data_IF_169227524558
#
_entry.id   IF_169227524558
#
_cell.length_a   1.000
_cell.length_b   1.000
_cell.length_c   1.000
_cell.angle_alpha   90.00
_cell.angle_beta   90.00
_cell.angle_gamma   90.00
#
_symmetry.space_group_name_H-M   'P 1'
#
loop_
_entity.id
_entity.type
_entity.pdbx_description
1 polymer ?
#
# COMPACT_ATOMS: atom_id res chain seq x y z
N UNK A 1 3.63 -34.24 -2.18
CA UNK A 1 4.19 -32.76 -1.80
C UNK A 1 3.53 -32.67 -0.27
N UNK A 2 4.44 -32.17 0.48
CA UNK A 2 4.26 -31.99 1.90
C UNK A 2 2.97 -30.32 2.02
N UNK A 3 1.99 -30.59 2.41
CA UNK A 3 0.95 -29.86 2.63
C UNK A 3 1.61 -29.37 3.82
N UNK A 4 1.18 -27.74 3.45
CA UNK A 4 1.83 -26.58 4.76
C UNK A 4 0.74 -26.95 5.88
N UNK A 5 1.30 -27.20 6.98
CA UNK A 5 0.17 -26.90 8.09
C UNK A 5 -0.17 -25.10 8.16
N UNK A 6 -1.13 -25.02 9.79
CA UNK A 6 -2.05 -24.31 9.67
C UNK A 6 -0.92 -22.92 10.14
N UNK A 7 -0.21 -23.72 11.25
CA UNK A 7 1.44 -22.87 11.49
C UNK A 7 2.02 -22.43 10.52
N UNK A 8 2.31 -22.81 9.52
CA UNK A 8 2.94 -22.51 8.50
C UNK A 8 2.04 -20.89 8.08
N UNK A 9 0.91 -21.25 7.28
CA UNK A 9 0.26 -20.41 6.69
C UNK A 9 0.15 -19.16 7.70
N UNK A 10 -0.25 -19.65 9.02
CA UNK A 10 -0.63 -18.22 9.65
C UNK A 10 0.70 -17.66 10.63
N UNK A 11 1.33 -18.17 10.80
CA UNK A 11 2.93 -18.18 11.09
C UNK A 11 3.43 -16.73 9.85
N UNK A 12 3.45 -17.34 8.70
CA UNK A 12 3.71 -16.09 7.04
C UNK A 12 2.66 -15.33 7.19
N UNK A 13 1.30 -15.14 7.25
CA UNK A 13 0.83 -14.34 7.34
C UNK A 13 1.10 -13.17 8.68
N UNK A 14 1.56 -13.55 10.04
CA UNK A 14 1.90 -12.62 11.05
C UNK A 14 2.61 -11.63 10.42
N UNK A 15 4.01 -12.23 9.32
CA UNK A 15 4.99 -11.54 9.14
C UNK A 15 4.47 -10.01 8.37
N UNK A 16 3.13 -10.37 7.62
CA UNK A 16 2.65 -8.91 7.13
C UNK A 16 1.96 -8.18 7.51
N UNK A 17 1.56 -8.91 9.26
CA UNK A 17 0.55 -7.54 10.19
C UNK A 17 1.92 -7.36 10.38
N UNK A 18 3.03 -7.45 10.56
CA UNK A 18 4.07 -6.70 11.22
C UNK A 18 4.67 -5.31 10.62
N UNK A 19 4.84 -5.65 9.67
CA UNK A 19 4.99 -4.80 8.17
C UNK A 19 4.07 -4.08 8.42
N UNK A 20 2.74 -4.35 8.03
CA UNK A 20 1.55 -3.58 8.33
C UNK A 20 1.18 -2.40 9.44
N UNK A 21 1.62 -3.01 10.61
CA UNK A 21 1.44 -2.39 11.46
C UNK A 21 2.45 -0.95 11.38
N UNK A 22 3.93 -1.00 10.72
CA UNK A 22 4.70 -0.20 10.50
C UNK A 22 4.13 1.14 9.00
N UNK A 23 3.40 0.27 8.07
CA UNK A 23 3.04 0.98 7.07
C UNK A 23 1.96 1.62 7.63
N UNK A 24 0.92 1.29 8.30
CA UNK A 24 -0.12 1.61 8.55
C UNK A 24 0.05 3.14 9.80
N UNK A 25 1.18 2.93 11.12
CA UNK A 25 1.76 4.10 11.35
C UNK A 25 2.03 5.13 10.45
N UNK A 26 2.98 4.49 8.98
CA UNK A 26 3.35 5.62 8.95
C UNK A 26 2.28 6.47 7.76
N UNK A 27 1.19 5.54 7.34
CA UNK A 27 0.11 6.46 6.43
C UNK A 27 -0.87 7.40 6.87
N UNK A 28 -0.98 6.67 8.23
CA UNK A 28 -1.70 7.51 8.98
C UNK A 28 -1.78 8.62 9.86
N UNK A 29 -1.00 8.70 10.59
CA UNK A 29 -0.54 9.24 11.51
C UNK A 29 0.43 10.23 11.69
N UNK A 30 1.83 9.91 10.69
CA UNK A 30 3.43 10.16 10.57
C UNK A 30 3.05 11.76 10.01
N UNK A 31 2.43 11.93 9.20
CA UNK A 31 2.54 13.27 8.87
C UNK A 31 1.30 14.35 9.87
N UNK A 32 0.45 13.61 10.11
CA UNK A 32 0.00 14.72 11.45
C UNK A 32 1.14 14.89 12.45
N UNK A 33 2.21 13.74 12.84
CA UNK A 33 2.70 13.47 13.89
C UNK A 33 3.99 14.90 13.83
N UNK A 34 4.39 14.91 12.38
CA UNK A 34 5.46 15.43 11.89
C UNK A 34 5.63 17.36 12.15
N UNK A 35 3.81 17.10 11.75
CA UNK A 35 3.71 18.67 11.64
C UNK A 35 3.06 19.03 12.77
N UNK A 36 2.20 18.40 13.77
CA UNK A 36 0.99 18.75 14.84
C UNK A 36 2.05 18.51 15.69
N UNK A 37 2.49 17.14 16.00
CA UNK A 37 3.39 16.98 17.53
C UNK A 37 5.07 17.05 17.32
N UNK A 38 5.42 16.84 16.55
CA UNK A 38 6.98 16.97 16.27
C UNK A 38 7.49 18.55 15.88
N UNK A 39 6.56 19.42 15.35
CA UNK A 39 6.90 20.39 14.60
C UNK A 39 7.62 20.97 13.42
N UNK A 40 7.65 19.78 12.63
CA UNK A 40 8.43 20.01 11.25
C UNK A 40 7.33 21.37 10.76
N UNK A 41 7.77 21.86 9.95
CA UNK A 41 6.96 22.43 8.67
C UNK A 41 6.93 21.39 7.67
N UNK A 42 5.43 21.45 7.21
CA UNK A 42 4.56 20.78 6.27
C UNK A 42 5.51 20.60 4.91
N UNK A 43 6.05 21.56 4.63
CA UNK A 43 7.15 21.54 3.43
C UNK A 43 8.17 20.46 3.70
N UNK A 44 8.74 21.02 4.34
CA UNK A 44 9.85 20.05 4.94
C UNK A 44 9.65 18.89 5.33
N UNK A 45 7.82 17.96 5.63
CA UNK A 45 7.86 16.74 5.59
C UNK A 45 7.12 16.21 4.22
N UNK A 46 6.93 17.18 3.28
CA UNK A 46 6.92 16.77 2.07
C UNK A 46 7.77 16.30 1.47
N UNK A 47 8.95 17.33 1.45
CA UNK A 47 10.11 16.46 0.73
C UNK A 47 10.79 15.65 1.11
N UNK A 48 10.77 15.23 2.73
CA UNK A 48 11.08 13.97 3.22
C UNK A 48 10.76 12.56 2.55
N UNK A 49 9.25 12.90 2.62
CA UNK A 49 8.20 11.78 2.16
C UNK A 49 8.99 11.48 0.47
N UNK A 50 8.88 12.39 -0.59
CA UNK A 50 9.25 12.39 -1.52
C UNK A 50 11.10 11.47 -1.79
N UNK A 51 11.94 12.48 -0.67
CA UNK A 51 13.12 11.81 -1.54
C UNK A 51 13.37 10.27 -0.17
N UNK A 52 12.69 9.76 0.47
CA UNK A 52 12.53 9.07 0.82
C UNK A 52 12.13 7.89 -0.06
N UNK A 53 10.80 7.95 -0.76
CA UNK A 53 10.32 6.83 -2.18
C UNK A 53 11.77 7.05 -2.95
N UNK A 54 12.11 8.11 -3.47
CA UNK A 54 13.14 7.88 -4.16
C UNK A 54 14.28 7.08 -3.66
N UNK A 55 14.68 6.91 -2.87
CA UNK A 55 15.48 6.25 -1.99
C UNK A 55 14.79 4.57 -2.32
N UNK A 56 13.36 4.56 -1.67
CA UNK A 56 13.29 2.82 -2.07
C UNK A 56 13.67 2.51 -3.23
N UNK A 57 13.28 3.09 -4.33
CA UNK A 57 13.50 3.07 -5.68
C UNK A 57 15.10 2.38 -6.15
N UNK A 58 15.87 2.94 -5.10
CA UNK A 58 17.24 2.67 -5.30
C UNK A 58 17.61 1.20 -4.52
N UNK A 59 16.84 1.12 -3.16
CA UNK A 59 17.68 0.25 -2.30
C UNK A 59 16.36 -1.03 -2.68
N UNK A 60 15.36 -1.06 -3.12
CA UNK A 60 14.67 -2.51 -3.22
C UNK A 60 15.48 -3.52 -4.06
N UNK A 61 15.84 -3.09 -5.83
CA UNK A 61 16.45 -3.83 -6.41
C UNK A 61 17.80 -4.11 -5.92
N UNK A 62 18.69 -3.13 -5.18
CA UNK A 62 19.56 -3.70 -3.87
C UNK A 62 19.39 -4.44 -3.40
N UNK A 63 18.52 -4.24 -2.25
CA UNK A 63 18.43 -5.56 -1.67
C UNK A 63 17.41 -6.83 -2.15
N UNK A 64 16.75 -6.86 -3.36
CA UNK A 64 16.59 -8.23 -3.89
C UNK A 64 18.40 -8.87 -4.35
N UNK A 65 18.99 -8.26 -5.03
CA UNK A 65 20.38 -8.45 -5.08
C UNK A 65 21.41 -8.94 -4.05
N UNK A 66 21.21 -8.34 -3.05
CA UNK A 66 21.71 -8.94 -1.54
C UNK A 66 21.22 -10.51 -1.22
N UNK A 67 19.49 -10.10 -1.07
CA UNK A 67 18.81 -11.66 -0.99
C UNK A 67 19.16 -12.78 -1.66
N UNK A 68 19.24 -12.55 -2.85
CA UNK A 68 19.95 -13.26 -4.15
C UNK A 68 21.27 -14.05 -3.73
N UNK A 69 22.28 -13.15 -3.96
CA UNK A 69 23.38 -13.99 -3.11
C UNK A 69 23.70 -14.39 -1.49
N UNK A 70 22.77 -14.17 -0.72
CA UNK A 70 22.77 -14.92 0.17
C UNK A 70 22.30 -16.32 0.93
N UNK A 71 23.10 -16.72 1.52
CA UNK A 71 23.13 -18.29 1.95
C UNK A 71 23.52 -18.26 3.42
N UNK A 72 22.66 -19.04 3.94
CA UNK A 72 23.09 -19.18 5.81
C UNK A 72 22.28 -20.34 6.08
N UNK A 73 22.55 -21.38 6.93
CA UNK A 73 22.23 -22.10 7.56
C UNK A 73 20.55 -21.69 7.84
N UNK A 74 19.66 -20.79 7.87
CA UNK A 74 18.52 -19.89 8.00
C UNK A 74 17.73 -20.56 6.91
N UNK A 75 18.42 -20.56 5.41
CA UNK A 75 17.83 -20.40 4.57
C UNK A 75 18.58 -18.56 3.74
N UNK A 76 18.02 -18.40 2.85
CA UNK A 76 18.56 -17.25 1.95
C UNK A 76 17.45 -16.07 2.13
N UNK A 77 16.43 -16.32 2.52
CA UNK A 77 15.25 -15.07 2.94
C UNK A 77 14.79 -14.91 4.26
N UNK A 78 15.08 -15.67 5.23
CA UNK A 78 14.54 -15.87 6.88
C UNK A 78 15.51 -15.28 7.78
N UNK A 79 16.92 -15.20 7.39
CA UNK A 79 17.91 -14.13 7.75
C UNK A 79 17.57 -12.75 8.35
N UNK A 80 16.94 -12.29 7.10
CA UNK A 80 16.92 -11.10 7.05
C UNK A 80 15.05 -10.69 8.25
N UNK A 81 14.74 -11.73 8.12
CA UNK A 81 13.54 -11.15 9.31
C UNK A 81 13.97 -11.52 10.33
N UNK A 82 15.02 -12.76 11.04
CA UNK A 82 15.52 -12.50 12.07
C UNK A 82 16.51 -11.20 12.46
N UNK A 83 17.39 -10.98 11.76
CA UNK A 83 18.12 -9.49 12.04
C UNK A 83 17.75 -8.57 11.49
N UNK A 84 16.54 -8.14 10.98
CA UNK A 84 15.91 -7.07 10.17
C UNK A 84 14.98 -6.92 11.55
N UNK A 85 14.19 -7.79 12.80
CA UNK A 85 13.08 -7.80 13.43
C UNK A 85 13.47 -6.94 14.51
N UNK A 86 14.68 -6.72 15.38
CA UNK A 86 15.01 -5.78 16.36
C UNK A 86 15.29 -4.11 16.11
N UNK A 87 16.02 -4.19 14.61
CA UNK A 87 16.50 -2.32 14.26
C UNK A 87 15.07 -2.20 13.68
N UNK A 88 13.69 -3.32 12.87
CA UNK A 88 12.66 -2.59 12.80
C UNK A 88 11.99 -1.85 13.45
N UNK A 89 11.62 -2.57 14.96
CA UNK A 89 11.12 -2.17 15.99
C UNK A 89 11.88 -0.92 16.67
N UNK A 90 12.86 -0.95 16.86
CA UNK A 90 14.00 0.29 17.58
C UNK A 90 13.79 1.53 16.43
N UNK A 91 13.39 1.51 15.37
CA UNK A 91 14.12 2.68 14.30
C UNK A 91 12.28 3.13 14.56
N UNK A 92 11.37 2.50 14.30
CA UNK A 92 9.79 2.73 13.90
C UNK A 92 9.62 3.50 15.65
N UNK A 93 10.22 3.06 16.46
CA UNK A 93 10.07 3.88 18.45
C UNK A 93 10.66 5.18 18.11
N UNK A 94 11.90 5.31 17.68
CA UNK A 94 12.97 6.14 17.31
C UNK A 94 12.16 7.46 16.20
N UNK A 95 11.33 6.67 15.12
CA UNK A 95 10.55 8.00 14.15
C UNK A 95 9.37 8.25 14.65
N UNK A 96 8.88 8.35 15.77
CA UNK A 96 7.98 8.61 16.37
C UNK A 96 8.46 9.27 17.68
N UNK A 97 9.35 9.59 18.26
CA UNK A 97 10.22 9.62 19.38
C UNK A 97 10.61 11.58 19.07
N UNK A 98 9.99 12.62 20.12
CA UNK A 98 10.66 13.75 19.76
C UNK A 98 11.57 14.00 20.69
N UNK A 99 12.92 14.25 20.48
CA UNK A 99 13.51 15.03 21.37
C UNK A 99 14.18 16.41 21.46
N UNK A 100 14.44 16.99 22.58
CA UNK A 100 14.57 18.30 22.56
C UNK A 100 15.57 19.04 22.05
N UNK A 101 15.92 19.18 20.70
CA UNK A 101 16.78 19.68 19.66
C UNK A 101 16.63 20.90 19.39
N UNK A 102 18.00 21.79 18.85
CA UNK A 102 17.21 22.83 17.90
C UNK A 102 16.65 22.45 16.60
N UNK A 103 15.79 23.77 15.96
CA UNK A 103 14.85 23.07 15.00
C UNK A 103 15.82 22.75 13.84
N UNK A 104 17.08 22.82 13.30
CA UNK A 104 18.30 22.05 12.81
C UNK A 104 18.27 20.64 13.15
N UNK A 105 18.62 20.33 14.36
CA UNK A 105 18.55 19.05 15.05
C UNK A 105 17.12 18.14 14.66
N UNK A 106 15.95 19.03 14.61
CA UNK A 106 14.79 17.85 14.63
C UNK A 106 14.92 17.54 13.34
N UNK A 107 15.33 18.53 12.29
CA UNK A 107 15.20 18.44 10.97
C UNK A 107 15.21 17.21 10.08
N UNK A 108 17.49 17.66 10.90
CA UNK A 108 18.09 15.76 10.56
C UNK A 108 17.61 14.85 11.19
N UNK A 109 17.36 14.80 12.22
CA UNK A 109 16.96 13.44 13.37
C UNK A 109 15.23 12.94 12.86
N UNK A 110 14.60 13.77 12.15
CA UNK A 110 13.80 13.19 11.72
C UNK A 110 13.86 13.13 10.02
N UNK A 111 15.06 13.44 9.86
CA UNK A 111 15.46 12.85 7.86
C UNK A 111 15.92 11.75 8.27
N UNK A 112 16.82 11.49 9.30
CA UNK A 112 17.63 10.23 9.45
C UNK A 112 17.08 9.21 10.26
N UNK A 113 16.10 9.33 10.67
CA UNK A 113 14.96 8.23 11.28
C UNK A 113 14.08 7.38 10.49
N UNK A 114 13.62 8.42 9.99
CA UNK A 114 12.49 8.33 8.48
C UNK A 114 13.10 7.23 7.07
N UNK A 115 14.45 7.81 6.67
CA UNK A 115 15.32 7.31 5.97
C UNK A 115 15.69 5.58 6.62
N UNK A 116 16.08 5.53 7.68
CA UNK A 116 16.28 4.58 8.13
C UNK A 116 15.30 3.73 8.29
N UNK A 117 13.69 4.63 8.76
CA UNK A 117 12.73 3.44 9.25
C UNK A 117 12.49 2.61 7.54
N UNK A 118 12.89 3.75 6.75
CA UNK A 118 12.22 2.98 4.91
C UNK A 118 13.76 2.07 4.73
N UNK A 119 14.49 1.89 5.10
CA UNK A 119 15.72 0.92 4.83
C UNK A 119 15.84 -0.33 5.36
N UNK A 120 14.93 -0.33 6.52
CA UNK A 120 14.52 -1.29 7.28
C UNK A 120 13.63 -1.90 7.16
N UNK A 121 12.43 -1.10 6.54
CA UNK A 121 10.99 -2.36 5.82
C UNK A 121 11.86 -2.42 4.94
N UNK A 122 12.27 -2.38 3.84
CA UNK A 122 12.67 -2.74 2.56
C UNK A 122 13.74 -4.04 2.58
N UNK A 123 14.66 -3.65 4.17
CA UNK A 123 15.26 -4.75 4.53
C UNK A 123 14.81 -6.33 5.09
N UNK A 124 13.42 -6.12 5.76
CA UNK A 124 12.32 -6.98 6.01
C UNK A 124 11.60 -7.55 5.09
N UNK A 125 10.80 -6.08 3.99
CA UNK A 125 9.92 -6.55 3.88
C UNK A 125 9.80 -7.09 2.20
N UNK A 126 11.11 -6.84 1.82
CA UNK A 126 11.32 -7.21 0.25
C UNK A 126 11.67 -8.70 0.35
N UNK A 127 12.49 -9.42 1.34
CA UNK A 127 12.67 -11.07 1.46
C UNK A 127 11.62 -11.71 1.50
N UNK A 128 10.71 -11.22 3.12
CA UNK A 128 9.29 -11.44 3.24
C UNK A 128 8.46 -11.80 2.23
N UNK A 129 8.13 -10.73 1.02
CA UNK A 129 7.35 -11.21 0.04
C UNK A 129 7.39 -12.38 -1.14
N UNK A 130 9.27 -12.38 -0.89
CA UNK A 130 9.97 -13.18 -1.73
C UNK A 130 9.39 -14.98 -1.52
N UNK A 131 9.42 -14.95 -0.17
CA UNK A 131 9.27 -16.67 0.63
C UNK A 131 8.31 -17.46 0.16
N UNK A 132 7.13 -17.07 -0.47
CA UNK A 132 6.13 -18.04 -0.60
C UNK A 132 6.96 -18.98 -1.80
N UNK A 133 7.56 -18.58 -2.47
CA UNK A 133 8.29 -19.51 -3.57
C UNK A 133 8.99 -20.12 -2.97
N UNK A 134 10.03 -20.32 -1.78
CA UNK A 134 10.63 -21.15 -1.24
C UNK A 134 10.12 -21.96 0.27
N UNK A 135 9.07 -21.42 0.22
CA UNK A 135 8.01 -22.39 1.17
C UNK A 135 7.50 -23.64 0.84
N UNK A 136 6.76 -23.04 -0.73
CA UNK A 136 6.26 -24.37 -1.40
C UNK A 136 6.27 -23.98 -2.62
N UNK A 137 6.28 -25.01 -3.17
CA UNK A 137 6.22 -25.67 -4.92
C UNK A 137 4.87 -25.57 -5.11
N UNK A 138 3.63 -25.46 -4.54
CA UNK A 138 2.60 -26.11 -4.90
C UNK A 138 1.87 -24.61 -5.11
N UNK A 139 1.10 -25.03 -5.93
CA UNK A 139 0.37 -23.38 -6.36
C UNK A 139 -0.41 -23.83 -5.70
N UNK A 140 -1.30 -24.88 -5.34
CA UNK A 140 -2.48 -24.51 -4.40
C UNK A 140 -2.32 -24.21 -2.87
N UNK A 141 -0.92 -24.97 -1.96
CA UNK A 141 -0.52 -24.24 -1.11
C UNK A 141 -0.04 -23.09 -1.19
N UNK A 142 0.49 -22.20 -2.34
CA UNK A 142 0.95 -20.98 -2.28
C UNK A 142 -0.12 -19.75 -2.42
N UNK A 143 -0.95 -20.25 -3.40
CA UNK A 143 -2.57 -19.50 -3.36
C UNK A 143 -2.94 -19.54 -1.65
N UNK A 144 -3.23 -20.54 -0.73
CA UNK A 144 -3.77 -20.50 0.73
C UNK A 144 -2.17 -19.88 1.53
N UNK A 145 -1.84 -19.61 1.38
CA UNK A 145 -0.67 -19.41 1.82
C UNK A 145 -0.76 -17.44 1.65
N UNK A 146 -0.84 -17.21 0.73
CA UNK A 146 -1.26 -15.60 0.32
C UNK A 146 -2.69 -15.13 0.82
N UNK A 147 -3.50 -16.06 0.89
CA UNK A 147 -5.29 -15.97 1.38
C UNK A 147 -4.78 -15.29 2.87
N UNK A 148 -4.27 -16.43 3.29
CA UNK A 148 -4.02 -15.97 4.88
C UNK A 148 -3.18 -14.54 5.47
N UNK A 149 -1.83 -14.53 4.70
CA UNK A 149 -1.53 -13.03 4.15
C UNK A 149 -1.98 -12.27 4.27
N UNK A 150 -3.21 -11.93 3.28
CA UNK A 150 -3.84 -10.89 3.31
C UNK A 150 -5.21 -10.74 4.27
N UNK A 151 -5.94 -11.92 4.86
CA UNK A 151 -6.57 -11.89 5.90
C UNK A 151 -6.13 -11.46 7.17
N UNK A 152 -4.86 -11.96 7.59
CA UNK A 152 -3.91 -11.65 8.73
C UNK A 152 -3.25 -10.14 8.57
N UNK A 153 -3.01 -9.41 7.38
CA UNK A 153 -2.35 -7.99 6.99
C UNK A 153 -4.17 -6.96 7.24
N UNK A 154 -4.81 -7.20 6.89
CA UNK A 154 -6.27 -7.01 6.85
C UNK A 154 -6.66 -7.21 8.39
N UNK A 155 -7.04 -7.71 9.21
CA UNK A 155 -6.81 -8.31 10.52
C UNK A 155 -5.87 -6.81 11.37
N UNK A 156 -4.83 -6.69 10.69
CA UNK A 156 -3.75 -5.59 11.78
C UNK A 156 -4.00 -4.77 11.21
N UNK A 157 -4.49 -4.35 10.03
CA UNK A 157 -4.66 -2.62 9.23
C UNK A 157 -5.86 -2.34 10.34
N UNK A 158 -6.90 -2.85 10.58
CA UNK A 158 -8.30 -3.25 11.87
C UNK A 158 -8.00 -2.76 13.09
N UNK A 159 -6.48 -3.47 13.27
CA UNK A 159 -6.23 -3.27 15.03
C UNK A 159 -5.58 -2.11 15.01
N UNK A 160 -4.92 -1.46 14.20
CA UNK A 160 -4.12 -0.41 14.05
C UNK A 160 -5.17 0.81 14.09
N UNK A 161 -6.46 0.56 13.26
CA UNK A 161 -6.91 1.81 13.23
C UNK A 161 -7.64 2.23 14.08
N UNK A 162 -8.16 0.82 14.83
CA UNK A 162 -8.98 1.17 16.20
C UNK A 162 -8.20 1.57 17.43
N UNK A 163 -6.88 0.81 17.93
CA UNK A 163 -6.07 0.79 18.55
C UNK A 163 -5.29 2.01 19.06
N UNK A 164 -4.33 2.60 17.58
CA UNK A 164 -3.00 3.27 17.51
C UNK A 164 -3.33 4.92 18.64
N UNK A 165 -4.47 5.45 18.11
CA UNK A 165 -4.94 6.59 18.69
C UNK A 165 -5.08 6.60 20.12
N UNK A 166 -6.36 5.61 20.91
CA UNK A 166 -6.32 5.45 22.11
C UNK A 166 -4.94 4.95 22.64
N UNK A 167 -3.98 4.19 22.08
CA UNK A 167 -2.90 3.78 22.45
C UNK A 167 -2.38 4.84 23.07
N UNK A 168 -2.28 6.40 22.21
CA UNK A 168 -1.61 7.60 21.89
C UNK A 168 -2.10 8.36 23.45
N UNK A 169 -3.83 8.66 23.71
CA UNK A 169 -4.06 9.04 24.56
C UNK A 169 -4.45 8.65 26.36
N UNK A 170 -3.95 7.09 26.22
CA UNK A 170 -4.18 6.52 27.70
C UNK A 170 -2.65 6.65 27.60
N UNK A 171 -1.83 6.67 27.08
CA UNK A 171 -0.44 6.31 27.37
C UNK A 171 0.01 7.90 27.81
N UNK A 172 -0.25 8.65 26.56
CA UNK A 172 0.05 10.83 26.94
C UNK A 172 -0.28 11.25 27.77
N UNK A 173 -1.31 10.92 28.09
CA UNK A 173 -2.17 11.60 29.70
C UNK A 173 -2.09 13.02 29.47
N UNK A 174 -2.71 13.18 27.49
CA UNK A 174 -2.25 14.86 27.80
C UNK A 174 -1.27 15.33 27.23
N UNK A 175 -0.03 14.54 26.69
CA UNK A 175 0.96 15.01 26.01
C UNK A 175 1.03 14.10 25.03
N UNK A 176 0.84 14.52 24.14
CA UNK A 176 1.05 14.12 22.50
C UNK A 176 2.23 13.25 22.31
N UNK A 177 3.20 13.86 22.72
CA UNK A 177 5.03 13.43 22.36
C UNK A 177 4.89 12.33 22.94
N UNK A 178 4.71 12.07 24.50
CA UNK A 178 4.92 11.04 25.41
C UNK A 178 4.14 9.88 24.17
N UNK A 179 2.64 10.17 24.72
CA UNK A 179 1.63 9.29 23.64
C UNK A 179 2.10 8.83 22.41
N UNK A 180 2.38 9.43 21.40
CA UNK A 180 2.55 8.65 20.20
C UNK A 180 4.29 7.75 20.36
N UNK A 181 5.14 8.19 21.20
CA UNK A 181 6.17 7.33 21.11
C UNK A 181 6.15 6.44 22.39
N UNK A 182 5.36 6.08 23.50
CA UNK A 182 4.53 5.03 23.95
C UNK A 182 3.94 4.07 23.23
N UNK A 183 3.52 4.30 22.46
CA UNK A 183 1.98 4.00 21.19
C UNK A 183 2.74 2.91 20.11
N UNK A 184 3.51 3.71 19.62
CA UNK A 184 4.99 3.20 18.88
C UNK A 184 6.11 2.19 19.02
N UNK A 185 6.07 2.74 20.67
CA UNK A 185 6.90 1.28 21.49
C UNK A 185 6.19 -0.07 21.33
N UNK A 186 4.80 0.06 21.94
CA UNK A 186 3.71 -0.93 22.18
C UNK A 186 3.77 -1.79 20.55
N UNK A 187 3.32 -0.97 19.80
CA UNK A 187 3.51 -1.33 17.56
C UNK A 187 4.70 -1.99 17.34
N UNK A 188 5.99 -1.37 17.90
CA UNK A 188 7.35 -1.79 17.41
C UNK A 188 7.65 -3.01 18.34
N UNK A 189 7.37 -2.95 19.32
CA UNK A 189 7.59 -4.33 20.57
C UNK A 189 6.85 -5.73 19.80
N UNK A 190 5.22 -5.15 19.61
CA UNK A 190 4.52 -6.33 18.63
C UNK A 190 5.05 -6.51 17.45
N UNK A 191 5.09 -5.75 16.63
CA UNK A 191 5.99 -6.24 15.28
C UNK A 191 7.20 -7.19 14.70
N UNK A 192 8.08 -6.50 16.49
CA UNK A 192 8.90 -7.86 16.44
C UNK A 192 9.06 -8.72 17.06
N UNK A 193 8.09 -9.44 18.08
CA UNK A 193 7.52 -10.09 17.95
C UNK A 193 6.88 -10.96 17.05
N UNK A 194 6.31 -10.63 16.32
CA UNK A 194 5.49 -11.19 15.33
C UNK A 194 6.03 -11.46 14.05
N UNK A 195 7.62 -10.84 13.91
CA UNK A 195 8.40 -11.29 13.09
C UNK A 195 9.49 -12.30 13.23
N UNK A 196 9.36 -12.23 14.62
CA UNK A 196 9.95 -13.41 15.38
C UNK A 196 9.07 -15.04 14.69
N UNK A 197 8.03 -14.73 15.23
CA UNK A 197 6.77 -15.46 15.18
C UNK A 197 6.80 -16.31 13.84
N UNK A 198 6.53 -15.66 12.57
CA UNK A 198 7.28 -15.21 11.70
C UNK A 198 8.37 -16.32 11.01
N UNK A 199 9.65 -16.11 11.54
CA UNK A 199 10.93 -16.42 11.23
C UNK A 199 10.80 -18.30 11.91
N UNK A 200 10.12 -18.74 13.35
CA UNK A 200 9.99 -19.53 14.05
C UNK A 200 9.06 -20.78 13.18
N UNK A 201 7.83 -20.30 12.88
CA UNK A 201 6.56 -20.95 11.96
C UNK A 201 7.22 -21.39 10.52
N UNK A 202 7.84 -20.53 9.94
CA UNK A 202 8.09 -21.18 8.45
C UNK A 202 9.45 -21.98 8.27
N UNK A 203 9.75 -22.24 7.44
CA UNK A 203 10.43 -22.93 6.56
C UNK A 203 10.86 -22.84 5.65
N UNK A 204 12.24 -22.13 5.05
CA UNK A 204 12.51 -22.75 3.59
C UNK A 204 12.98 -24.44 2.91
N UNK A 205 11.98 -24.47 2.19
CA UNK A 205 11.95 -26.17 1.87
C UNK A 205 12.28 -26.56 0.31
N UNK A 206 12.34 -24.91 -0.58
CA UNK A 206 12.87 -25.38 -1.66
C UNK A 206 14.27 -23.96 -1.98
N UNK A 207 14.79 -23.97 -2.48
CA UNK A 207 16.22 -23.50 -3.28
C UNK A 207 15.72 -22.85 -4.96
N UNK A 208 15.60 -21.55 -5.04
CA UNK A 208 15.97 -22.03 -6.64
C UNK A 208 17.37 -21.12 -7.21
N UNK A 209 17.56 -21.71 -8.34
CA UNK A 209 18.83 -20.66 -8.81
C UNK A 209 18.09 -20.32 -9.18
N UNK A 210 19.02 -19.04 -9.69
CA UNK A 210 17.95 -17.76 -10.53
C UNK A 210 19.13 -18.47 -11.96
N UNK A 211 18.58 -18.29 -13.08
CA UNK A 211 18.88 -18.70 -14.03
C UNK A 211 19.21 -16.95 -14.85
N UNK A 212 20.24 -16.94 -15.19
CA UNK A 212 20.47 -15.80 -16.07
C UNK A 212 19.76 -15.40 -17.32
N UNK A 213 18.62 -14.34 -17.26
CA UNK A 213 17.81 -14.13 -17.50
C UNK A 213 18.50 -13.22 -18.68
N UNK A 214 17.62 -12.77 -20.03
CA UNK A 214 17.38 -12.27 -21.19
C UNK A 214 18.04 -10.31 -20.58
N UNK A 215 18.76 -9.97 -21.72
CA UNK A 215 18.74 -8.64 -21.38
C UNK A 215 17.69 -8.03 -20.70
N UNK A 216 17.33 -7.47 -19.24
CA UNK A 216 16.59 -6.84 -18.93
C UNK A 216 16.58 -5.21 -19.43
N UNK A 217 17.43 -4.64 -20.26
CA UNK A 217 16.66 -3.14 -20.83
C UNK A 217 16.22 -3.44 -22.10
N UNK A 218 16.56 -4.81 -22.97
CA UNK A 218 15.72 -5.02 -24.08
C UNK A 218 14.05 -5.45 -23.77
N UNK A 219 13.83 -6.08 -22.36
CA UNK A 219 12.58 -6.33 -21.85
C UNK A 219 11.74 -5.50 -21.72
N UNK A 220 12.38 -3.99 -20.93
CA UNK A 220 12.11 -2.84 -20.42
C UNK A 220 11.51 -2.07 -21.97
N UNK A 221 12.57 -1.98 -22.60
CA UNK A 221 11.78 -1.41 -24.49
C UNK A 221 10.73 -2.24 -24.77
N UNK A 222 10.50 -3.38 -24.94
CA UNK A 222 9.51 -3.94 -24.96
C UNK A 222 8.38 -3.27 -24.77
N UNK A 223 8.37 -3.32 -23.33
CA UNK A 223 7.45 -2.91 -22.32
C UNK A 223 6.83 -1.92 -22.32
N UNK A 224 7.97 -0.63 -22.75
CA UNK A 224 7.79 0.38 -23.26
C UNK A 224 7.11 1.06 -24.28
N UNK A 225 7.06 0.08 -25.33
CA UNK A 225 6.01 -0.25 -26.55
C UNK A 225 4.98 -0.92 -26.36
N UNK A 226 4.26 -1.02 -25.33
CA UNK A 226 3.52 -1.60 -24.91
C UNK A 226 2.38 -0.55 -24.55
N UNK A 227 1.20 0.05 -25.07
CA UNK A 227 0.51 0.91 -25.25
C UNK A 227 -0.96 0.45 -23.38
N UNK A 228 -0.49 -0.70 -23.72
CA UNK A 228 -1.44 -1.14 -22.62
C UNK A 228 -0.95 -1.07 -20.88
N UNK A 229 0.53 -1.55 -20.88
CA UNK A 229 1.32 -1.50 -20.00
C UNK A 229 1.34 0.05 -19.39
N UNK A 230 1.61 0.64 -20.28
CA UNK A 230 1.80 2.44 -19.66
C UNK A 230 0.57 2.53 -18.81
N UNK A 231 -0.63 2.55 -19.82
CA UNK A 231 -2.13 2.86 -19.19
C UNK A 231 -1.89 2.29 -17.87
N UNK A 232 -1.63 1.24 -17.71
CA UNK A 232 -1.77 0.47 -16.33
C UNK A 232 -0.61 0.84 -15.19
N UNK A 233 0.49 1.34 -15.71
CA UNK A 233 1.42 1.85 -14.71
C UNK A 233 1.02 3.15 -14.21
N UNK A 234 0.39 4.03 -15.36
CA UNK A 234 -0.16 5.26 -14.70
C UNK A 234 -1.20 5.46 -14.29
N UNK A 235 -2.51 4.72 -14.41
CA UNK A 235 -3.12 4.03 -13.93
C UNK A 235 -3.18 4.17 -11.86
N UNK A 236 -1.87 3.09 -11.96
CA UNK A 236 -1.70 2.88 -10.41
C UNK A 236 -0.82 3.90 -9.81
N UNK A 237 -0.07 4.97 -10.72
CA UNK A 237 0.54 5.57 -9.64
C UNK A 237 -0.71 6.80 -9.39
N UNK A 238 -1.79 7.58 -10.49
CA UNK A 238 -2.55 8.12 -9.61
C UNK A 238 -3.42 7.54 -8.57
N UNK A 239 -4.07 6.46 -9.23
CA UNK A 239 -4.66 5.58 -7.71
C UNK A 239 -3.99 5.93 -6.40
N UNK A 240 -2.57 5.13 -6.37
CA UNK A 240 -1.99 5.20 -4.89
C UNK A 240 -1.52 6.96 -4.57
N UNK A 241 -1.71 7.71 -5.48
CA UNK A 241 -1.53 9.06 -5.37
C UNK A 241 -2.34 9.63 -4.74
N UNK A 242 -3.79 9.48 -5.47
CA UNK A 242 -4.95 9.77 -4.52
C UNK A 242 -5.59 9.28 -3.07
N UNK A 243 -5.07 8.21 -2.96
CA UNK A 243 -5.35 7.18 -2.15
C UNK A 243 -4.47 8.06 -1.06
N UNK A 244 -3.14 8.06 -0.86
CA UNK A 244 -1.97 9.08 0.01
C UNK A 244 -2.70 10.15 0.16
N UNK A 245 -2.72 11.14 -0.89
CA UNK A 245 -3.13 12.61 -0.39
C UNK A 245 -4.21 12.33 0.43
N UNK A 246 -5.42 11.66 0.40
CA UNK A 246 -6.95 11.53 0.74
C UNK A 246 -6.67 11.17 2.71
N UNK A 247 -5.62 9.58 2.43
CA UNK A 247 -5.05 9.65 4.13
C UNK A 247 -4.40 10.40 5.00
N UNK A 248 -3.68 10.68 3.73
CA UNK A 248 -2.47 12.34 4.90
C UNK A 248 -3.41 13.29 5.22
N UNK A 249 -4.20 13.71 4.55
CA UNK A 249 -5.51 14.76 4.79
C UNK A 249 -6.30 14.31 5.50
N UNK A 250 -6.72 13.40 5.99
CA UNK A 250 -7.50 12.96 7.03
C UNK A 250 -7.70 12.82 8.23
N UNK A 251 -6.42 12.72 8.78
CA UNK A 251 -6.36 13.66 10.24
C UNK A 251 -6.50 15.27 10.80
N UNK A 252 -6.03 15.72 9.61
CA UNK A 252 -6.11 17.28 9.89
C UNK A 252 -7.51 17.46 9.02
N UNK A 253 -8.32 16.55 8.33
CA UNK A 253 -10.13 16.83 8.44
C UNK A 253 -10.76 16.63 9.33
N UNK A 254 -10.53 15.59 10.15
CA UNK A 254 -11.13 15.35 11.57
C UNK A 254 -10.90 16.39 12.53
N UNK A 255 -10.08 16.67 12.63
CA UNK A 255 -9.56 17.85 13.73
C UNK A 255 -9.46 19.15 13.33
N UNK A 256 -9.60 19.89 12.85
CA UNK A 256 -9.65 21.09 11.59
C UNK A 256 -10.94 21.31 11.20
N UNK A 257 -11.47 20.61 10.41
CA UNK A 257 -12.71 20.85 9.49
C UNK A 257 -13.93 20.55 9.93
N UNK A 258 -13.87 19.11 11.11
CA UNK A 258 -15.26 18.80 11.36
C UNK A 258 -14.84 19.45 12.82
N UNK A 259 -14.01 20.06 13.40
CA UNK A 259 -13.66 20.09 14.74
C UNK A 259 -13.95 19.14 16.04
N UNK A 260 -13.77 17.65 15.67
CA UNK A 260 -14.03 16.73 16.42
C UNK A 260 -12.76 15.55 16.48
N UNK A 261 -11.43 16.42 17.73
CA UNK A 261 -10.33 15.52 17.30
C UNK A 261 -10.91 14.18 17.69
N UNK A 262 -11.51 13.89 18.90
CA UNK A 262 -11.96 12.48 19.58
C UNK A 262 -12.60 11.75 18.94
N UNK A 263 -13.39 12.12 17.42
CA UNK A 263 -13.36 11.32 16.73
C UNK A 263 -12.74 10.19 15.63
N UNK A 264 -11.50 10.77 15.80
CA UNK A 264 -10.54 10.18 14.51
C UNK A 264 -10.68 9.13 14.55
N UNK A 265 -10.42 8.37 15.86
CA UNK A 265 -10.26 6.69 16.00
C UNK A 265 -11.18 5.92 15.32
N UNK A 266 -12.54 6.28 15.90
CA UNK A 266 -13.76 6.36 14.91
C UNK A 266 -13.94 6.37 13.61
N UNK A 267 -13.44 7.23 12.80
CA UNK A 267 -13.27 7.79 11.40
C UNK A 267 -12.37 6.79 10.64
N UNK A 268 -11.26 6.63 11.51
CA UNK A 268 -9.75 5.69 11.12
C UNK A 268 -11.05 4.24 10.74
N UNK A 269 -11.34 3.88 12.10
CA UNK A 269 -11.70 1.98 12.24
C UNK A 269 -13.00 1.79 11.52
N UNK A 270 -14.07 2.98 11.35
CA UNK A 270 -15.40 2.48 10.31
C UNK A 270 -14.69 2.43 8.94
N UNK A 271 -13.58 3.60 8.70
CA UNK A 271 -12.89 3.42 7.32
C UNK A 271 -11.98 2.12 6.97
N UNK A 272 -11.42 1.86 8.08
CA UNK A 272 -10.73 0.27 7.35
C UNK A 272 -11.64 -0.68 7.02
N UNK A 273 -13.01 -0.68 8.64
CA UNK A 273 -14.17 -1.99 8.05
C UNK A 273 -14.63 -2.27 6.60
N UNK A 274 -15.00 -0.54 6.50
CA UNK A 274 -15.66 -0.40 5.19
C UNK A 274 -14.63 -0.77 3.70
N UNK A 275 -13.08 -0.33 4.18
CA UNK A 275 -12.26 -0.45 2.98
C UNK A 275 -12.14 -2.15 2.79
N UNK A 276 -12.27 -2.98 4.19
CA UNK A 276 -12.10 -4.79 3.95
C UNK A 276 -13.39 -5.17 3.18
N UNK A 277 -14.55 -4.58 3.65
CA UNK A 277 -15.76 -5.02 3.71
C UNK A 277 -16.04 -5.01 1.72
N UNK A 278 -15.60 -3.86 0.97
CA UNK A 278 -15.89 -3.35 0.06
C UNK A 278 -15.05 -4.32 -1.26
N UNK A 279 -13.58 -4.83 -0.71
CA UNK A 279 -12.68 -5.76 -1.26
C UNK A 279 -13.11 -6.93 -1.47
N UNK A 280 -13.40 -7.56 -0.16
CA UNK A 280 -14.60 -8.52 0.07
C UNK A 280 -15.43 -9.00 -1.12
N UNK A 281 -16.74 -7.80 -1.24
CA UNK A 281 -18.13 -8.02 -2.15
C UNK A 281 -17.37 -7.40 -3.69
N UNK A 282 -16.05 -7.14 -3.98
CA UNK A 282 -15.94 -6.71 -5.18
C UNK A 282 -16.20 -7.70 -6.05
N UNK A 283 -16.12 -9.20 -6.13
CA UNK A 283 -15.87 -10.26 -7.09
C UNK A 283 -17.66 -10.16 -7.30
N UNK A 284 -18.47 -10.44 -6.37
CA UNK A 284 -20.07 -10.63 -7.03
C UNK A 284 -20.67 -9.20 -6.99
N UNK A 285 -19.96 -8.17 -6.44
CA UNK A 285 -20.28 -6.37 -7.72
C UNK A 285 -20.16 -6.91 -8.85
N UNK A 286 -18.78 -7.03 -9.30
CA UNK A 286 -18.69 -6.62 -10.78
C UNK A 286 -18.45 -8.22 -12.05
N UNK A 287 -18.93 -9.02 -11.35
CA UNK A 287 -18.90 -10.33 -12.29
C UNK A 287 -20.05 -10.18 -13.17
N UNK A 288 -20.76 -9.14 -13.32
CA UNK A 288 -22.08 -9.41 -14.01
C UNK A 288 -21.47 -8.34 -14.98
N UNK A 289 -20.74 -7.75 -15.27
CA UNK A 289 -20.45 -6.24 -16.02
C UNK A 289 -19.09 -6.53 -16.08
N UNK A 290 -18.98 -5.98 -17.71
CA UNK A 290 -17.46 -5.73 -17.75
C UNK A 290 -16.17 -4.79 -17.24
N UNK A 291 -15.34 -5.33 -16.97
CA UNK A 291 -14.42 -4.89 -15.59
C UNK A 291 -14.32 -3.89 -16.04
N UNK A 292 -13.80 -3.32 -17.40
CA UNK A 292 -13.33 -1.55 -17.74
C UNK A 292 -14.59 -0.79 -17.53
N UNK A 293 -16.09 -1.30 -18.10
CA UNK A 293 -16.91 -0.64 -17.72
C UNK A 293 -17.62 -0.39 -16.38
N UNK A 294 -17.53 -1.32 -15.48
CA UNK A 294 -17.54 -1.63 -14.27
C UNK A 294 -16.95 -0.62 -13.52
N UNK A 295 -15.52 -0.63 -14.06
CA UNK A 295 -14.50 0.25 -12.90
C UNK A 295 -14.89 1.60 -13.50
N UNK A 296 -14.95 2.40 -14.76
CA UNK A 296 -15.57 3.75 -14.94
C UNK A 296 -17.16 4.07 -14.02
N UNK A 297 -17.63 3.40 -14.07
CA UNK A 297 -18.91 3.96 -13.22
C UNK A 297 -18.53 3.89 -12.07
N UNK A 298 -17.63 2.77 -11.42
CA UNK A 298 -17.06 3.17 -9.76
C UNK A 298 -16.62 4.60 -9.56
N UNK A 299 -15.51 4.71 -10.86
CA UNK A 299 -14.70 5.84 -10.54
C UNK A 299 -16.01 7.25 -10.18
N UNK A 300 -16.94 7.18 -11.12
CA UNK A 300 -17.30 8.07 -10.93
C UNK A 300 -18.90 8.49 -9.95
N UNK A 301 -18.89 6.97 -9.32
CA UNK A 301 -19.43 6.94 -8.00
C UNK A 301 -18.79 7.82 -6.75
N UNK A 302 -17.46 7.08 -6.67
CA UNK A 302 -16.95 7.47 -5.07
C UNK A 302 -16.20 9.01 -5.98
N UNK A 303 -16.04 9.25 -6.67
CA UNK A 303 -15.69 10.73 -6.99
C UNK A 303 -16.80 11.84 -6.76
N UNK A 304 -18.14 11.51 -7.00
CA UNK A 304 -19.24 11.93 -6.87
C UNK A 304 -19.40 11.95 -5.43
N UNK A 305 -19.22 10.72 -4.60
CA UNK A 305 -19.60 10.60 -2.91
C UNK A 305 -18.14 11.54 -2.27
N UNK A 306 -16.84 12.14 -3.05
CA UNK A 306 -16.25 12.54 -2.74
C UNK A 306 -16.29 14.20 -2.88
N UNK A 307 -17.28 14.79 -3.99
CA UNK A 307 -17.56 15.39 -3.92
C UNK A 307 -19.45 16.09 -2.92
N UNK A 308 -19.50 15.29 -2.77
CA UNK A 308 -21.23 15.36 -1.45
C UNK A 308 -20.52 15.63 -0.50
N UNK A 309 -19.19 14.77 0.25
CA UNK A 309 -18.70 15.63 1.26
C UNK A 309 -17.87 16.65 1.32
N UNK A 310 -17.60 16.94 -0.18
CA UNK A 310 -16.94 18.61 0.39
C UNK A 310 -18.33 19.65 0.38
N UNK A 311 -19.14 19.67 -0.29
CA UNK A 311 -20.22 20.39 -0.26
C UNK A 311 -21.12 19.97 0.76
N UNK A 312 -20.92 18.79 2.25
CA UNK A 312 -21.49 18.71 3.52
C UNK A 312 -20.94 19.62 4.21
N UNK A 313 -21.72 20.26 4.32
CA UNK A 313 -21.31 21.84 6.33
C UNK A 313 -21.19 20.74 6.98
N UNK A 314 -19.56 20.86 7.88
CA UNK A 314 -19.10 20.39 8.93
C UNK A 314 -19.85 20.11 10.03
N UNK A 315 -20.99 20.83 10.34
CA UNK A 315 -21.98 20.62 11.26
C UNK A 315 -22.38 19.11 11.58
N UNK A 316 -23.03 18.52 10.23
CA UNK A 316 -23.46 17.51 9.70
C UNK A 316 -22.64 16.18 10.03
N UNK A 317 -22.06 16.19 11.05
CA UNK A 317 -20.77 14.90 11.19
C UNK A 317 -21.35 13.54 10.67
N UNK A 318 -22.69 13.20 11.07
CA UNK A 318 -22.82 11.69 10.63
C UNK A 318 -23.37 11.18 9.23
N UNK A 319 -23.50 12.62 8.53
CA UNK A 319 -23.51 12.20 6.65
C UNK A 319 -22.49 12.25 6.74
N UNK A 320 -21.05 13.00 6.87
CA UNK A 320 -19.59 12.81 6.56
C UNK A 320 -19.05 11.35 6.84
N UNK A 321 -19.38 11.16 8.18
CA UNK A 321 -19.18 9.64 8.40
C UNK A 321 -19.82 9.06 7.66
N UNK A 322 -21.40 8.90 7.03
CA UNK A 322 -21.50 7.90 6.66
C UNK A 322 -21.09 7.42 5.12
N UNK A 323 -20.91 9.09 4.34
CA UNK A 323 -20.29 9.20 3.11
C UNK A 323 -19.26 8.72 3.11
N UNK A 324 -18.01 8.95 4.04
CA UNK A 324 -17.11 8.56 4.02
C UNK A 324 -16.53 6.53 3.89
N UNK A 325 -17.99 6.75 4.82
CA UNK A 325 -18.07 4.75 5.05
C UNK A 325 -18.01 4.37 3.59
N UNK A 326 -19.16 4.90 3.15
CA UNK A 326 -19.44 4.63 1.58
C UNK A 326 -18.47 4.62 0.08
N UNK A 327 -17.97 6.25 0.67
CA UNK A 327 -16.67 6.71 -0.09
C UNK A 327 -15.72 4.96 -0.53
N UNK A 328 -15.05 4.68 0.94
CA UNK A 328 -14.12 3.65 1.21
C UNK A 328 -14.34 2.25 0.58
N UNK A 329 -15.66 1.88 0.81
CA UNK A 329 -16.37 1.12 0.76
C UNK A 329 -16.48 0.49 -0.33
N UNK A 330 -16.50 1.70 -1.64
CA UNK A 330 -17.22 1.56 -2.90
C UNK A 330 -15.49 1.71 -3.65
N UNK A 331 -14.67 2.41 -3.38
CA UNK A 331 -12.74 3.02 -3.64
C UNK A 331 -12.05 1.53 -3.72
N UNK A 332 -12.94 0.76 -2.35
CA UNK A 332 -11.72 -0.41 -2.52
C UNK A 332 -12.54 -1.94 -3.08
N UNK A 333 -13.58 -1.58 -3.57
CA UNK A 333 -14.23 -2.54 -4.20
C UNK A 333 -13.21 -2.74 -5.66
N UNK A 334 -12.44 -1.56 -6.20
CA UNK A 334 -11.64 -1.35 -7.34
C UNK A 334 -10.16 -2.21 -7.22
N UNK A 335 -9.83 -2.44 -5.60
CA UNK A 335 -8.68 -3.18 -5.53
C UNK A 335 -8.05 -4.05 -6.08
N UNK A 336 -9.10 -5.14 -6.11
CA UNK A 336 -8.69 -6.50 -6.76
C UNK A 336 -8.61 -6.32 -8.15
N UNK A 337 -9.59 -5.45 -8.75
CA UNK A 337 -9.43 -5.17 -10.78
C UNK A 337 -7.74 -4.74 -10.61
N UNK A 338 -7.39 -3.90 -10.16
CA UNK A 338 -6.33 -3.10 -10.36
C UNK A 338 -5.37 -4.58 -10.19
N UNK A 339 -5.20 -5.47 -9.77
CA UNK A 339 -4.24 -6.36 -9.79
C UNK A 339 -4.92 -7.55 -11.02
N UNK A 340 -5.88 -7.47 -11.11
CA UNK A 340 -6.62 -8.47 -12.37
C UNK A 340 -6.24 -7.70 -14.08
N UNK A 341 -5.42 -6.55 -13.97
CA UNK A 341 -5.47 -5.15 -15.13
C UNK A 341 -3.56 -5.99 -15.16
N UNK A 342 -2.81 -6.22 -14.06
CA UNK A 342 -1.61 -6.29 -14.18
C UNK A 342 -1.20 -7.80 -14.79
N UNK A 343 -2.11 -8.47 -14.64
CA UNK A 343 -2.32 -9.95 -15.09
C UNK A 343 -2.67 -9.83 -16.52
N UNK A 344 -3.66 -9.39 -16.94
CA UNK A 344 -4.12 -9.18 -18.34
C UNK A 344 -2.97 -8.47 -19.04
N UNK A 345 -2.43 -7.53 -18.58
CA UNK A 345 -1.28 -6.93 -19.37
C UNK A 345 0.17 -8.20 -19.29
N UNK A 346 0.09 -9.32 -18.69
CA UNK A 346 1.27 -10.03 -18.65
C UNK A 346 0.86 -10.83 -19.93
N UNK A 347 -0.80 -11.38 -20.15
CA UNK A 347 -0.84 -12.37 -21.26
C UNK A 347 -1.15 -11.24 -22.34
N UNK A 348 -1.65 -10.12 -22.53
CA UNK A 348 -1.29 -9.35 -23.76
C UNK A 348 0.44 -9.01 -23.87
N UNK A 349 0.97 -8.76 -23.25
CA UNK A 349 2.68 -9.19 -23.87
C UNK A 349 2.96 -9.81 -24.56
N UNK A 350 2.37 -11.29 -23.95
CA UNK A 350 2.84 -12.70 -24.15
C UNK A 350 2.17 -12.83 -25.79
N UNK A 351 0.63 -12.56 -25.54
CA UNK A 351 0.51 -12.76 -27.27
C UNK A 351 0.82 -11.69 -28.10
N UNK A 352 1.47 -10.59 -27.88
CA UNK A 352 2.25 -9.46 -28.64
C UNK A 352 3.47 -9.86 -29.22
N UNK A 353 4.05 -10.07 -28.41
CA UNK A 353 6.07 -10.55 -28.26
C UNK A 353 6.05 -11.94 -28.19
N UNK A 354 5.31 -12.85 -27.99
CA UNK A 354 5.68 -14.13 -27.70
C UNK A 354 6.87 -14.67 -26.41
N UNK A 355 6.65 -13.65 -25.71
CA UNK A 355 7.72 -13.68 -24.22
C UNK A 355 6.88 -13.11 -23.26
N UNK A 356 6.91 -14.36 -22.65
CA UNK A 356 6.09 -14.07 -20.71
C UNK A 356 6.76 -12.91 -19.98
N UNK A 357 6.78 -12.37 -19.64
CA UNK A 357 7.28 -10.98 -18.37
C UNK A 357 6.88 -11.15 -17.31
N UNK A 358 6.32 -11.58 -16.70
CA UNK A 358 5.50 -11.60 -15.49
C UNK A 358 6.37 -10.74 -14.43
N UNK A 359 7.63 -11.10 -13.98
CA UNK A 359 8.41 -10.29 -13.19
C UNK A 359 8.70 -9.03 -13.43
N UNK A 360 8.94 -8.57 -14.88
CA UNK A 360 9.19 -6.80 -15.16
C UNK A 360 7.87 -6.67 -15.12
N UNK A 361 6.58 -6.63 -15.58
CA UNK A 361 5.21 -6.63 -15.79
C UNK A 361 5.01 -5.78 -13.99
N UNK A 362 5.01 -6.66 -12.85
CA UNK A 362 4.61 -6.55 -11.89
C UNK A 362 5.47 -5.89 -11.07
N UNK A 363 6.86 -5.74 -11.03
CA UNK A 363 7.66 -5.15 -10.69
C UNK A 363 7.69 -3.63 -10.87
N UNK A 364 7.47 -3.21 -12.48
CA UNK A 364 6.96 -1.94 -12.87
C UNK A 364 6.08 -1.22 -12.32
N UNK A 365 4.94 -2.39 -11.81
CA UNK A 365 3.59 -2.04 -11.63
C UNK A 365 3.51 -1.41 -9.78
N UNK A 366 4.46 -1.91 -9.22
CA UNK A 366 4.86 -1.95 -8.14
C UNK A 366 5.64 -1.01 -7.85
N UNK A 367 6.39 -0.13 -8.49
CA UNK A 367 7.29 0.34 -8.88
C UNK A 367 6.52 2.33 -9.45
N UNK A 368 5.44 1.83 -9.70
CA UNK A 368 4.27 2.84 -10.24
C UNK A 368 3.63 3.34 -9.15
N UNK A 369 3.22 1.97 -8.26
CA UNK A 369 3.03 2.03 -6.91
C UNK A 369 3.65 3.67 -6.16
N UNK A 370 4.72 3.24 -6.20
CA UNK A 370 5.29 3.79 -5.28
C UNK A 370 6.03 5.16 -5.69
N UNK A 371 6.38 5.48 -6.78
CA UNK A 371 6.05 6.85 -7.33
C UNK A 371 4.66 7.41 -7.20
N UNK A 372 3.33 7.01 -6.81
CA UNK A 372 2.58 7.19 -6.45
C UNK A 372 2.38 7.59 -4.96
N UNK A 373 2.75 7.12 -4.00
CA UNK A 373 3.13 7.54 -2.91
C UNK A 373 3.59 8.40 -2.22
N UNK A 374 5.23 8.51 -3.25
CA UNK A 374 6.00 9.58 -3.12
C UNK A 374 5.49 10.79 -3.21
N UNK A 375 4.87 10.80 -4.90
CA UNK A 375 3.76 12.44 -5.03
C UNK A 375 2.94 12.72 -3.89
N UNK A 376 2.16 11.76 -3.73
CA UNK A 376 1.06 11.67 -3.15
C UNK A 376 1.39 12.09 -1.57
N UNK A 377 2.34 12.12 -1.05
CA UNK A 377 2.78 12.64 0.50
C UNK A 377 3.34 13.76 0.27
N UNK A 378 4.51 14.20 -0.89
CA UNK A 378 5.08 15.07 -1.20
C UNK A 378 3.66 16.72 -1.52
N UNK A 379 2.30 15.93 -2.20
CA UNK A 379 1.82 16.72 -2.59
C UNK A 379 0.65 17.45 -1.15
N UNK A 380 0.35 16.87 -0.13
CA UNK A 380 0.05 16.80 1.17
C UNK A 380 0.71 17.90 1.55
N UNK A 381 1.99 17.86 2.11
CA UNK A 381 2.75 18.66 2.76
C UNK A 381 3.19 19.87 2.13
N UNK A 382 3.32 19.89 0.53
CA UNK A 382 3.58 20.94 -0.35
C UNK A 382 2.38 21.92 -0.25
N UNK A 383 1.19 21.37 -0.58
CA UNK A 383 -0.08 22.35 -0.35
C UNK A 383 -0.57 23.35 0.75
N UNK A 384 -0.04 22.53 1.93
CA UNK A 384 -0.09 22.75 3.24
C UNK A 384 0.75 23.90 3.57
N UNK A 385 2.00 23.80 2.97
CA UNK A 385 3.13 24.82 3.04
C UNK A 385 2.86 26.06 2.21
N UNK A 386 2.28 26.00 1.54
CA UNK A 386 1.77 27.05 0.52
C UNK A 386 0.51 27.96 1.42
N UNK A 387 -0.24 27.54 1.65
CA UNK A 387 -1.47 28.10 2.58
C UNK A 387 -0.31 28.40 3.77
N UNK A 388 0.43 28.30 4.51
CA UNK A 388 0.92 28.54 5.41
C UNK A 388 0.60 28.16 6.95
N UNK A 389 0.58 26.74 6.57
CA UNK A 389 -0.37 25.96 7.69
C UNK A 389 0.61 25.90 9.00
N UNK A 390 0.07 26.18 10.11
CA UNK A 390 0.78 25.91 11.63
C UNK A 390 0.04 25.19 12.15
N UNK A 391 0.37 24.64 12.94
CA UNK A 391 0.17 23.78 14.20
C UNK A 391 0.00 24.58 15.49
N UNK A 392 0.69 25.28 15.77
CA UNK A 392 0.86 25.73 16.44
C UNK A 392 -0.21 27.40 16.69
N UNK A 393 -1.04 27.30 16.01
CA UNK A 393 -2.18 28.31 15.67
C UNK A 393 -3.81 27.45 16.09
N UNK A 394 -4.21 28.05 17.38
CA UNK A 394 -5.44 27.58 17.86
C UNK A 394 -6.56 27.35 17.27
N UNK A 395 -6.42 28.63 16.36
CA UNK A 395 -7.77 28.58 14.95
C UNK A 395 -7.29 28.66 14.04
N UNK A 396 -7.21 27.86 12.79
CA UNK A 396 -6.89 28.15 11.66
C UNK A 396 -8.09 28.81 10.52
N UNK A 397 -6.60 29.35 9.97
CA UNK A 397 -7.40 30.51 8.84
C UNK A 397 -8.84 29.74 8.17
N UNK A 398 -9.56 30.41 7.49
CA UNK A 398 -10.58 29.73 6.55
C UNK A 398 -9.52 29.07 5.34
N UNK A 399 -8.85 29.99 4.78
CA UNK A 399 -8.11 29.34 3.90
C UNK A 399 -7.32 28.19 4.26
N UNK A 400 -6.95 27.88 5.11
CA UNK A 400 -5.89 26.37 5.48
C UNK A 400 -7.35 25.53 5.56
N UNK A 401 -8.56 25.83 6.36
CA UNK A 401 -9.63 24.98 6.71
C UNK A 401 -10.20 24.36 4.78
N UNK A 402 -10.57 25.49 3.93
CA UNK A 402 -10.71 25.24 2.56
C UNK A 402 -9.94 24.27 1.79
N UNK A 403 -8.34 24.65 1.95
CA UNK A 403 -7.53 23.67 1.38
C UNK A 403 -7.14 22.63 1.57
N UNK A 404 -7.67 22.43 3.14
CA UNK A 404 -7.52 20.59 4.19
C UNK A 404 -8.73 20.08 3.16
N UNK A 405 -9.61 20.71 3.30
CA UNK A 405 -11.34 20.30 2.55
C UNK A 405 -10.89 19.77 1.27
N UNK A 406 -10.35 20.90 0.12
CA UNK A 406 -9.94 20.44 -0.85
C UNK A 406 -8.80 19.17 -0.95
N UNK A 407 -7.88 18.99 -0.67
CA UNK A 407 -6.64 18.17 -0.45
C UNK A 407 -6.91 16.67 -0.13
N UNK A 408 -8.25 16.49 0.87
CA UNK A 408 -9.27 15.70 1.70
C UNK A 408 -10.44 15.29 0.04
N UNK A 409 -10.96 15.93 -0.85
CA UNK A 409 -11.90 15.83 -1.18
C UNK A 409 -11.82 15.95 -3.04
N UNK A 410 -11.31 16.88 -3.09
CA UNK A 410 -11.08 17.79 -4.72
C UNK A 410 -9.52 17.21 -5.38
N UNK A 411 -8.89 16.98 -4.38
CA UNK A 411 -7.27 16.83 -5.45
C UNK A 411 -7.49 15.35 -5.70
N UNK A 412 -8.07 14.41 -4.87
CA UNK A 412 -8.30 12.57 -5.13
C UNK A 412 -9.56 13.19 -6.31
N UNK A 413 -10.45 13.85 -6.64
CA UNK A 413 -11.65 13.66 -7.51
C UNK A 413 -10.26 14.14 -9.11
N UNK A 414 -9.83 15.17 -9.18
CA UNK A 414 -8.85 15.44 -10.20
C UNK A 414 -8.08 13.93 -11.06
N UNK A 415 -7.82 13.38 -9.67
CA UNK A 415 -6.93 12.09 -10.23
C UNK A 415 -7.89 11.32 -10.87
N UNK A 416 -9.01 10.67 -10.34
CA UNK A 416 -9.90 10.39 -10.60
C UNK A 416 -10.24 10.33 -11.91
N UNK A 417 -10.53 11.66 -12.45
CA UNK A 417 -11.14 12.19 -13.59
C UNK A 417 -9.74 11.92 -14.82
N UNK A 418 -7.96 12.37 -14.45
CA UNK A 418 -7.25 11.45 -14.99
C UNK A 418 -7.53 9.96 -15.32
N UNK A 419 -7.25 9.12 -14.38
CA UNK A 419 -7.63 7.62 -14.25
C UNK A 419 -9.19 6.69 -14.79
N UNK A 420 -10.61 7.92 -14.68
CA UNK A 420 -11.01 7.98 -16.02
C UNK A 420 -11.20 7.57 -17.67
N UNK A 421 -9.76 8.95 -17.80
CA UNK A 421 -9.59 8.95 -18.71
C UNK A 421 -8.45 7.89 -19.74
N UNK A 422 -7.67 7.90 -18.61
CA UNK A 422 -6.64 6.44 -18.54
C UNK A 422 -7.44 4.87 -18.94
N UNK A 423 -8.43 4.77 -18.56
CA UNK A 423 -9.37 3.29 -18.52
C UNK A 423 -10.52 3.87 -19.97
N UNK A 424 -10.44 5.20 -20.48
CA UNK A 424 -10.97 4.78 -21.51
C UNK A 424 -10.16 4.74 -23.01
N UNK A 425 -8.76 4.84 -22.73
CA UNK A 425 -8.06 4.21 -23.86
C UNK A 425 -7.18 2.82 -23.61
N UNK A 426 -7.75 1.92 -22.50
CA UNK A 426 -7.55 0.51 -21.91
C UNK A 426 -8.59 -0.17 -22.60
N UNK A 427 -7.88 -0.92 -23.03
CA UNK A 427 -8.49 -1.38 -23.93
C UNK A 427 -8.71 -3.98 -24.02
N UNK A 428 -8.46 -3.82 -23.11
CA UNK A 428 -8.48 -4.80 -22.07
C UNK A 428 -9.64 -5.20 -21.75
N UNK A 429 -10.69 -5.49 -22.47
CA UNK A 429 -11.96 -5.87 -21.89
C UNK A 429 -12.05 -7.32 -21.86
N UNK A 430 -13.10 -7.89 -20.56
CA UNK A 430 -13.07 -8.97 -20.61
C UNK A 430 -13.16 -10.06 -21.82
N UNK A 431 -14.23 -9.82 -22.82
CA UNK A 431 -14.46 -10.37 -24.45
C UNK A 431 -12.74 -10.75 -24.81
N UNK A 432 -12.17 -9.39 -25.07
CA UNK A 432 -10.70 -9.50 -25.55
C UNK A 432 -9.87 -10.08 -24.62
N UNK A 433 -9.81 -10.29 -23.15
CA UNK A 433 -8.92 -11.17 -22.47
C UNK A 433 -8.83 -12.71 -22.37
N UNK A 434 -10.64 -12.81 -23.08
CA UNK A 434 -10.81 -14.32 -23.16
C UNK A 434 -10.21 -14.79 -24.24
N UNK A 435 -10.26 -13.98 -25.18
CA UNK A 435 -9.97 -14.45 -26.71
C UNK A 435 -8.27 -14.31 -26.43
N UNK A 436 -7.64 -13.47 -26.04
CA UNK A 436 -6.15 -13.41 -26.35
C UNK A 436 -6.06 -15.02 -24.85
N UNK A 437 -6.39 -15.30 -23.87
CA UNK A 437 -6.55 -16.35 -23.09
C UNK A 437 -6.95 -17.83 -24.25
N UNK A 438 -7.24 -18.07 -25.12
CA UNK A 438 -7.81 -18.97 -26.07
C UNK A 438 -7.10 -19.20 -27.07
N UNK A 439 -6.52 -18.02 -27.18
CA UNK A 439 -5.17 -17.93 -28.49
C UNK A 439 -3.63 -18.24 -27.94
N UNK A 440 -3.58 -18.08 -26.73
CA UNK A 440 -2.24 -18.47 -25.88
C UNK A 440 -2.60 -20.21 -25.38
N UNK A 441 -3.37 -20.95 -24.72
CA UNK A 441 -3.71 -22.09 -24.64
C UNK A 441 -4.24 -22.86 -26.16
N UNK A 442 -4.19 -22.23 -27.55
CA UNK A 442 -4.03 -22.94 -28.52
C UNK A 442 -2.45 -22.99 -29.19
N UNK A 443 -1.86 -21.89 -28.82
CA UNK A 443 -0.46 -21.72 -29.08
C UNK A 443 0.32 -22.71 -28.07
N UNK A 444 0.42 -22.97 -26.90
CA UNK A 444 1.16 -23.40 -25.86
C UNK A 444 0.79 -25.32 -25.82
N UNK A 445 -0.65 -25.75 -26.73
CA UNK A 445 -0.61 -26.92 -27.10
C UNK A 445 -0.37 -26.98 -27.96
N UNK A 446 -0.30 -26.46 -29.24
CA UNK A 446 0.84 -26.94 -30.36
C UNK A 446 2.36 -26.95 -30.39
N UNK A 447 3.00 -26.36 -29.26
CA UNK A 447 4.22 -26.09 -28.62
C UNK A 447 3.86 -27.59 -28.06
N UNK A 448 3.51 -28.42 -27.39
CA UNK A 448 3.54 -29.51 -26.67
C UNK A 448 3.56 -29.17 -25.24
N UNK A 449 3.36 -28.08 -24.44
CA UNK A 449 3.48 -27.53 -23.46
C UNK A 449 2.45 -27.95 -22.42
N UNK A 450 2.25 -29.03 -21.15
CA UNK A 450 1.47 -28.89 -20.91
C UNK A 450 0.25 -27.80 -20.06
N UNK A 451 -0.83 -28.25 -20.88
CA UNK A 451 -1.75 -27.19 -20.11
C UNK A 451 -2.19 -27.45 -18.90
N UNK A 452 -2.59 -26.09 -18.61
CA UNK A 452 -2.92 -26.24 -17.17
C UNK A 452 -4.56 -26.29 -17.09
N UNK A 453 -5.32 -27.74 -16.46
CA UNK A 453 -6.47 -27.77 -16.55
C UNK A 453 -7.19 -26.74 -16.57
N UNK A 454 -7.80 -26.28 -17.83
CA UNK A 454 -8.97 -25.55 -17.66
C UNK A 454 -10.41 -25.66 -17.16
N UNK A 455 -10.50 -26.91 -16.73
CA UNK A 455 -11.48 -27.13 -15.76
C UNK A 455 -11.37 -26.14 -14.70
N UNK A 456 -10.80 -25.70 -14.19
CA UNK A 456 -10.27 -24.85 -12.78
C UNK A 456 -10.65 -23.39 -13.13
N UNK A 457 -10.65 -22.67 -14.39
CA UNK A 457 -10.56 -21.37 -14.01
C UNK A 457 -12.48 -20.60 -14.30
N UNK A 458 -13.34 -21.68 -14.71
CA UNK A 458 -14.80 -21.86 -14.88
C UNK A 458 -15.42 -22.04 -14.02
N UNK A 459 -15.01 -22.10 -12.67
CA UNK A 459 -15.91 -22.26 -11.09
C UNK A 459 -15.49 -21.21 -10.31
N UNK A 460 -14.83 -20.44 -10.44
CA UNK A 460 -14.99 -19.28 -9.28
C UNK A 460 -15.49 -17.61 -10.12
#
# INVERSE_FOLDING_TARGET
MTQLTMKDKIGYGLGDTACGFVWQATMFLLAYFYTDVFGLSAGIMGTLFLVSRVLDAVTDPLMGLLVDRTRTRYGQFRPFLLWGAIPFGIVCMLTFYTPDFSAQGKIIYACVTYILLTLVYTFVNVPYCAMPGVITADPKERHALQSWRFFLAAAGSLAISGIALPLVSIIGKGNEQVGYFGAMCVLGLSGVVLLYVCFFTTKERYTFEVQPGSSVAKDLKLLLGNGQWRIMCAFKMMATCSNVVRGGATLYFVKYVMDHPEMATQFLLYGSLATTFGSLCSSRLLGRFDRVTAFKWIIVAYSLISLLIFFTPAEHIALIFALNILFLFVFNTTTPLQWLMASDVVDYEESRSGRRLDGLVFSTYLFSLKIGLAIGGAVVGWILAWVNYSASSSVQPVEVLTTIKILFCVVPVVLYAGMFIMLSFYKLTDARVEAISQQLIKHRAAQGEAIPDAATAASH
#
